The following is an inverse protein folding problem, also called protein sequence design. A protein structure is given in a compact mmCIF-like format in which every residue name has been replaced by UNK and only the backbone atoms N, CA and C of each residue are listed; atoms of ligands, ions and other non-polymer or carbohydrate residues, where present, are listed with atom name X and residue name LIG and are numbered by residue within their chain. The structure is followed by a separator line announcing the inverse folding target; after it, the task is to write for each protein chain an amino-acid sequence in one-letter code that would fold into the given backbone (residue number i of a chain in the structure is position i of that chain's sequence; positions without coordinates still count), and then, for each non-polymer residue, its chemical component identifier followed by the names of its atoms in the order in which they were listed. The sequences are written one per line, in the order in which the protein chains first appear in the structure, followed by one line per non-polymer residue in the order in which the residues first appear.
data_IF_390088579977
#
_entry.id   IF_390088579977
#
_cell.length_a   1.000
_cell.length_b   1.000
_cell.length_c   1.000
_cell.angle_alpha   90.00
_cell.angle_beta   90.00
_cell.angle_gamma   90.00
#
_symmetry.space_group_name_H-M   'P 1'
#
loop_
_entity.id
_entity.type
_entity.pdbx_description
1 polymer ?
#
# COMPACT_ATOMS: atom_id res chain seq x y z
N UNK A 1 -8.60 10.31 13.85
CA UNK A 1 -7.39 9.79 13.63
C UNK A 1 -7.76 8.06 13.15
N UNK A 2 -7.72 7.46 11.99
CA UNK A 2 -7.92 6.18 11.39
C UNK A 2 -7.27 5.22 11.75
N UNK A 3 -7.21 4.80 13.19
CA UNK A 3 -5.68 3.22 13.19
C UNK A 3 -6.32 2.29 12.31
N UNK A 4 -5.35 1.65 11.54
CA UNK A 4 -6.27 0.76 11.19
C UNK A 4 -4.73 -0.70 11.65
N UNK A 5 -5.80 -1.73 11.43
CA UNK A 5 -5.26 -3.16 11.90
C UNK A 5 -4.44 -3.65 11.04
N UNK A 6 -4.24 -4.07 9.35
CA UNK A 6 -3.87 -4.43 8.81
C UNK A 6 -3.81 -2.99 7.63
N UNK A 7 -2.23 -2.38 6.94
CA UNK A 7 -2.24 -1.57 5.95
C UNK A 7 -1.32 -2.41 4.90
N UNK A 8 -2.18 -2.51 3.60
CA UNK A 8 -0.94 -2.89 2.18
C UNK A 8 -0.42 -1.68 1.93
N UNK A 9 0.57 -1.88 1.67
CA UNK A 9 1.43 -0.29 0.87
C UNK A 9 1.99 -0.99 -0.41
N UNK A 10 1.18 -1.25 -1.14
CA UNK A 10 1.70 -1.52 -2.85
C UNK A 10 2.35 -0.87 -3.63
N UNK A 11 2.82 -0.64 -4.54
CA UNK A 11 3.39 -0.24 -5.94
C UNK A 11 2.36 0.02 -6.30
N UNK A 12 1.37 -0.82 -7.09
CA UNK A 12 0.28 -0.22 -8.41
C UNK A 12 -0.58 -0.30 -8.23
N UNK A 13 -2.19 -0.07 -8.43
CA UNK A 13 -3.23 -0.21 -8.12
C UNK A 13 -3.67 -1.81 -8.94
N UNK A 14 -3.41 -2.56 -8.15
CA UNK A 14 -4.04 -3.92 -8.19
C UNK A 14 -3.15 -5.14 -7.68
N UNK A 15 -1.96 -4.71 -7.42
CA UNK A 15 -0.90 -5.54 -6.51
C UNK A 15 -1.33 -5.86 -5.06
N UNK A 16 -2.38 -5.14 -4.38
CA UNK A 16 -2.87 -5.29 -2.83
C UNK A 16 -3.41 -6.48 -3.07
N UNK A 17 -4.59 -6.35 -4.56
CA UNK A 17 -5.69 -7.40 -4.22
C UNK A 17 -5.24 -8.89 -5.17
N UNK A 18 -3.69 -8.79 -5.59
CA UNK A 18 -3.28 -9.68 -6.54
C UNK A 18 -2.43 -10.41 -5.62
N UNK A 19 -1.56 -9.51 -4.62
CA UNK A 19 -0.96 -10.18 -3.20
C UNK A 19 -1.30 -10.36 -1.98
N UNK A 20 -2.44 -9.70 -1.36
CA UNK A 20 -3.20 -9.73 0.11
C UNK A 20 -4.53 -9.86 -0.44
N UNK A 21 -5.23 -9.98 -1.40
CA UNK A 21 -6.69 -10.05 -1.37
C UNK A 21 -7.37 -11.14 -0.34
N UNK A 22 -6.81 -11.87 -0.29
CA UNK A 22 -7.61 -13.29 0.85
C UNK A 22 -7.26 -12.43 2.11
N UNK A 23 -6.02 -12.35 2.53
CA UNK A 23 -5.98 -11.70 3.33
C UNK A 23 -6.58 -10.49 4.24
N UNK A 24 -6.61 -9.37 3.27
CA UNK A 24 -7.45 -8.41 3.45
C UNK A 24 -8.71 -8.57 3.71
N UNK A 25 -9.81 -9.98 2.65
CA UNK A 25 -10.86 -9.93 3.31
C UNK A 25 -11.41 -10.80 4.35
N UNK A 26 -10.17 -12.00 4.96
CA UNK A 26 -10.02 -12.23 6.13
C UNK A 26 -10.18 -11.69 7.39
N UNK A 27 -9.67 -10.60 7.23
CA UNK A 27 -9.32 -9.46 8.29
C UNK A 27 -10.49 -8.88 8.44
N UNK A 28 -10.99 -7.89 7.16
CA UNK A 28 -12.31 -7.26 7.12
C UNK A 28 -13.70 -8.60 7.43
N UNK A 29 -13.42 -9.79 7.31
CA UNK A 29 -14.98 -10.22 7.94
C UNK A 29 -14.60 -10.93 9.68
N UNK A 30 -13.17 -10.90 10.14
CA UNK A 30 -12.89 -10.34 11.06
C UNK A 30 -13.33 -9.25 11.89
N UNK A 31 -14.03 -8.20 11.25
CA UNK A 31 -14.05 -7.04 12.07
C UNK A 31 -13.05 -5.94 11.87
N UNK A 32 -11.47 -6.35 11.63
CA UNK A 32 -10.82 -5.19 11.31
C UNK A 32 -10.93 -4.33 10.41
N UNK A 33 -10.03 -3.28 11.12
CA UNK A 33 -9.57 -2.16 9.75
C UNK A 33 -8.60 -2.58 8.84
N UNK A 34 -9.14 -2.42 7.47
CA UNK A 34 -8.38 -2.56 6.92
C UNK A 34 -8.05 -1.50 5.59
N UNK A 35 -6.71 -0.93 4.96
CA UNK A 35 -6.33 -0.44 4.04
C UNK A 35 -5.58 -0.80 2.92
N UNK A 36 -5.66 0.61 1.88
CA UNK A 36 -4.33 -0.02 1.16
C UNK A 36 -3.20 1.56 0.55
N UNK A 37 -2.29 2.03 0.51
CA UNK A 37 -1.73 2.95 -0.01
C UNK A 37 -1.25 2.35 -1.27
N UNK A 38 -1.69 2.92 -2.09
CA UNK A 38 -0.97 2.51 -3.43
C UNK A 38 0.06 3.57 -4.04
N UNK A 39 1.23 3.29 -3.95
CA UNK A 39 2.93 4.29 -4.37
C UNK A 39 2.43 5.14 -5.16
N UNK A 40 2.30 4.76 -6.89
CA UNK A 40 2.04 5.14 -8.14
C UNK A 40 0.57 5.20 -8.88
N UNK A 41 0.18 5.84 -9.41
CA UNK A 41 -0.78 5.71 -10.29
C UNK A 41 -1.25 3.85 -11.29
N UNK A 42 -0.07 3.84 -11.33
CA UNK A 42 0.29 2.60 -12.58
C UNK A 42 -0.01 3.45 -14.17
N UNK A 43 0.58 5.06 -13.73
CA UNK A 43 0.36 5.72 -15.14
C UNK A 43 0.81 5.11 -16.53
N UNK A 44 1.67 4.39 -16.59
CA UNK A 44 2.80 3.56 -17.50
C UNK A 44 2.14 2.19 -17.96
N UNK A 45 0.91 1.77 -17.34
CA UNK A 45 0.51 0.34 -17.67
C UNK A 45 -0.11 0.44 -19.38
N UNK A 46 0.06 -1.01 -19.63
CA UNK A 46 -0.53 -0.90 -21.16
C UNK A 46 -1.80 -0.75 -21.42
N UNK A 47 -2.65 -0.80 -20.19
CA UNK A 47 -4.69 -0.65 -20.48
C UNK A 47 -4.63 0.33 -19.42
N UNK A 48 -5.88 0.87 -20.02
CA UNK A 48 -6.74 1.52 -18.91
C UNK A 48 -6.14 3.09 -18.92
N UNK A 49 -6.27 4.12 -18.27
CA UNK A 49 -5.79 5.42 -18.10
C UNK A 49 -5.85 5.66 -16.56
N UNK A 50 -5.24 6.97 -16.24
CA UNK A 50 -5.26 7.14 -14.71
C UNK A 50 -6.83 6.90 -14.08
N UNK A 51 -6.90 7.67 -14.48
CA UNK A 51 -8.80 7.66 -14.02
C UNK A 51 -9.37 6.51 -13.92
N UNK A 52 -9.01 5.84 -14.90
CA UNK A 52 -9.91 4.36 -14.79
C UNK A 52 -9.36 3.50 -13.94
N UNK A 53 -8.47 3.36 -13.56
CA UNK A 53 -7.44 2.85 -12.46
C UNK A 53 -8.19 3.52 -11.35
N UNK A 54 -7.75 4.35 -10.99
CA UNK A 54 -8.70 5.46 -9.83
C UNK A 54 -10.27 4.70 -9.73
N UNK A 55 -10.92 5.22 -10.75
CA UNK A 55 -12.24 3.83 -10.14
C UNK A 55 -12.30 2.76 -10.07
N UNK A 56 -11.42 1.80 -10.50
CA UNK A 56 -11.42 0.22 -10.29
C UNK A 56 -10.87 -0.24 -8.97
N UNK A 57 -9.93 0.87 -8.61
CA UNK A 57 -9.27 0.76 -7.57
C UNK A 57 -10.24 0.78 -6.46
N UNK A 58 -10.91 2.08 -6.20
CA UNK A 58 -12.39 2.65 -5.96
C UNK A 58 -13.18 1.40 -5.62
N UNK A 59 -14.01 0.79 -6.61
CA UNK A 59 -14.51 -0.19 -6.51
C UNK A 59 -13.72 -1.54 -5.52
N UNK A 60 -12.85 -1.75 -6.58
CA UNK A 60 -12.58 -3.03 -5.20
C UNK A 60 -12.43 -2.49 -3.97
N UNK A 61 -11.85 -1.23 -3.36
CA UNK A 61 -12.02 -1.32 -2.13
C UNK A 61 -13.42 -1.50 -1.38
N UNK A 62 -14.32 -0.74 -1.78
CA UNK A 62 -15.92 -0.98 -1.64
C UNK A 62 -16.20 -1.96 -1.72
N UNK A 63 -15.67 -3.31 -2.58
CA UNK A 63 -16.09 -4.59 -2.76
C UNK A 63 -15.36 -5.70 -1.50
N UNK A 64 -14.27 -5.02 -1.06
CA UNK A 64 -13.83 -5.78 0.13
C UNK A 64 -13.62 -5.36 1.21
N UNK A 65 -14.37 -4.11 1.41
CA UNK A 65 -14.91 -3.48 2.62
C UNK A 65 -13.56 -2.45 3.14
N UNK A 66 -13.28 -2.31 2.06
CA UNK A 66 -11.88 -1.34 3.46
C UNK A 66 -12.60 -0.40 3.56
N UNK A 67 -11.64 -0.19 4.84
CA UNK A 67 -11.88 1.39 5.85
C UNK A 67 -10.93 2.75 5.24
N UNK A 68 -9.99 2.04 4.06
CA UNK A 68 -9.10 3.61 3.59
C UNK A 68 -8.74 2.65 2.41
N UNK A 69 -8.49 3.73 1.56
CA UNK A 69 -7.84 3.65 0.02
C UNK A 69 -6.52 4.85 -0.72
N UNK A 70 -6.18 4.67 -0.55
CA UNK A 70 -4.86 6.42 -0.95
C UNK A 70 -4.14 5.89 -1.70
N UNK A 71 -3.78 7.09 -2.62
CA UNK A 71 -2.39 7.10 -3.75
C UNK A 71 -1.51 7.87 -2.99
N UNK A 72 -0.23 7.89 -3.24
CA UNK A 72 1.00 8.63 -2.76
C UNK A 72 1.27 9.45 -4.18
N UNK A 73 0.98 9.05 -5.50
CA UNK A 73 1.04 9.53 -6.67
C UNK A 73 2.74 9.84 -7.17
N UNK A 74 3.18 8.70 -6.43
CA UNK A 74 4.88 8.25 -6.88
C UNK A 74 4.98 8.43 -8.05
N UNK A 75 6.03 8.66 -9.03
CA UNK A 75 6.19 8.36 -10.12
C UNK A 75 6.63 6.92 -10.77
N UNK A 76 5.73 5.89 -11.53
CA UNK A 76 5.41 5.26 -11.56
C UNK A 76 6.56 4.81 -12.73
N UNK A 77 7.25 3.75 -12.61
CA UNK A 77 8.58 3.08 -13.25
C UNK A 77 9.90 3.82 -12.21
N UNK A 78 9.97 5.31 -12.13
CA UNK A 78 10.48 6.00 -11.91
C UNK A 78 11.08 6.31 -10.36
N UNK A 79 10.06 5.83 -9.59
CA UNK A 79 10.46 6.31 -8.05
C UNK A 79 11.77 5.75 -7.29
N UNK A 80 12.66 6.89 -6.31
CA UNK A 80 13.71 6.18 -5.95
C UNK A 80 13.58 5.70 -4.66
N UNK A 81 14.39 5.04 -3.98
CA UNK A 81 14.48 4.89 -2.54
C UNK A 81 14.91 6.38 -2.01
N UNK A 82 14.62 7.34 -2.15
CA UNK A 82 15.34 8.49 -1.79
C UNK A 82 13.90 9.02 -0.45
N UNK A 83 15.17 10.58 0.43
CA UNK A 83 14.11 10.75 1.32
C UNK A 83 12.77 11.15 0.60
N UNK A 84 12.75 11.90 0.06
CA UNK A 84 11.24 12.28 -0.24
C UNK A 84 10.16 11.62 -0.29
N UNK A 85 10.42 10.07 -0.94
CA UNK A 85 9.71 9.43 -1.80
C UNK A 85 9.22 8.34 0.30
N UNK A 86 10.74 8.17 1.08
CA UNK A 86 10.47 7.81 2.16
C UNK A 86 9.44 8.80 3.52
N UNK A 87 9.51 9.73 2.95
CA UNK A 87 8.92 10.82 3.91
C UNK A 87 7.37 10.80 3.51
N UNK A 88 7.28 10.38 2.08
CA UNK A 88 5.71 9.89 1.84
C UNK A 88 5.06 8.66 2.36
N UNK A 89 6.00 7.58 2.69
CA UNK A 89 5.39 6.51 2.57
C UNK A 89 5.27 6.33 4.40
N UNK A 90 6.19 7.33 5.64
CA UNK A 90 6.29 7.73 6.89
C UNK A 90 5.07 8.06 6.99
N UNK A 91 4.88 9.53 5.92
CA UNK A 91 3.44 9.95 6.62
C UNK A 91 2.55 9.30 6.38
N UNK A 92 1.84 7.89 5.69
CA UNK A 92 1.24 7.51 5.33
C UNK A 92 0.96 6.19 6.26
N UNK A 93 2.19 5.98 7.12
CA UNK A 93 2.18 4.64 7.34
C UNK A 93 1.55 5.62 9.63
N UNK A 94 2.41 7.16 9.75
CA UNK A 94 2.18 7.79 10.67
C UNK A 94 0.39 8.06 10.90
N UNK A 95 -0.27 8.24 9.70
CA UNK A 95 -1.79 8.75 9.43
C UNK A 95 -2.18 7.60 10.30
N UNK A 96 -2.29 6.30 9.36
CA UNK A 96 -2.78 5.14 9.78
C UNK A 96 -2.73 4.56 10.68
N UNK A 97 -1.27 4.58 11.55
CA UNK A 97 -0.59 3.72 12.84
C UNK A 97 -0.99 2.12 12.64
N UNK A 98 -0.51 2.17 11.95
CA UNK A 98 -1.22 0.42 11.10
C UNK A 98 -0.50 -0.34 12.53
N UNK A 99 -0.79 -1.77 12.84
CA UNK A 99 -0.43 -2.89 13.51
C UNK A 99 0.50 -3.51 12.83
N UNK A 100 0.06 -4.01 11.60
CA UNK A 100 0.69 -5.03 10.32
C UNK A 100 0.75 -4.22 9.39
N UNK A 101 1.73 -4.04 8.70
CA UNK A 101 2.25 -4.06 7.41
C UNK A 101 2.51 -5.14 6.31
N UNK A 102 1.65 -5.35 5.76
CA UNK A 102 1.99 -5.93 4.17
C UNK A 102 2.60 -5.07 3.19
N UNK A 103 3.81 -5.72 2.34
CA UNK A 103 3.79 -4.74 0.93
C UNK A 103 5.13 -5.97 -0.07
N UNK A 104 5.19 -5.34 -0.99
CA UNK A 104 5.60 -6.23 -2.30
C UNK A 104 7.10 -7.05 -1.62
N UNK A 105 7.12 -8.06 -2.79
CA UNK A 105 8.70 -8.44 -2.15
C UNK A 105 9.79 -8.04 -2.50
N UNK A 106 11.01 -8.05 -2.10
CA UNK A 106 12.23 -7.33 -2.04
C UNK A 106 12.53 -8.03 -3.29
N UNK A 107 12.57 -9.24 -3.95
CA UNK A 107 12.79 -10.10 -4.71
C UNK A 107 11.93 -10.16 -5.67
N UNK A 108 11.78 -10.05 -7.26
CA UNK A 108 10.30 -9.74 -8.08
C UNK A 108 10.83 -9.28 -9.32
N UNK A 109 10.66 -10.19 -10.62
CA UNK A 109 10.78 -9.46 -11.68
C UNK A 109 10.34 -8.20 -12.10
N UNK A 110 9.34 -7.56 -11.29
CA UNK A 110 9.06 -6.08 -11.81
C UNK A 110 10.19 -5.63 -10.58
N UNK A 111 10.77 -4.25 -10.90
CA UNK A 111 11.59 -3.86 -10.36
C UNK A 111 11.41 -2.61 -9.27
N UNK A 112 10.35 -2.11 -9.77
CA UNK A 112 9.51 -1.75 -8.92
C UNK A 112 8.49 -2.19 -7.55
N UNK A 113 8.66 -3.31 -7.58
CA UNK A 113 7.96 -4.33 -6.63
C UNK A 113 9.25 -4.33 -5.27
N UNK A 114 10.79 -5.04 -5.85
CA UNK A 114 11.70 -4.96 -5.22
C UNK A 114 12.24 -3.49 -4.37
N UNK A 115 12.32 -2.20 -5.22
CA UNK A 115 12.08 -0.86 -4.68
C UNK A 115 11.59 -0.77 -3.71
N UNK A 116 10.09 -0.82 -3.79
CA UNK A 116 9.09 -0.73 -2.70
C UNK A 116 9.35 -1.65 -1.68
N UNK A 117 9.18 -2.54 -1.54
CA UNK A 117 9.38 -3.38 -0.78
C UNK A 117 10.73 -2.75 0.42
N UNK A 118 12.13 -2.73 -0.20
CA UNK A 118 12.74 -1.92 0.73
C UNK A 118 12.62 -0.66 1.39
N UNK A 119 12.40 0.36 0.29
CA UNK A 119 11.93 1.72 0.85
C UNK A 119 10.48 1.88 1.70
N UNK A 120 9.62 0.61 1.44
CA UNK A 120 8.65 0.71 2.82
C UNK A 120 9.25 0.04 4.44
N UNK A 121 10.23 -0.68 4.21
CA UNK A 121 10.83 -1.83 4.99
C UNK A 121 11.56 -0.52 6.25
N UNK A 122 12.49 0.19 5.27
CA UNK A 122 12.91 1.42 6.26
C UNK A 122 12.22 2.72 6.45
N UNK A 123 11.05 3.09 5.72
CA UNK A 123 10.17 3.61 6.11
C UNK A 123 9.51 3.34 7.87
N UNK A 124 9.29 2.21 7.53
CA UNK A 124 8.57 1.49 8.87
C UNK A 124 9.50 1.73 10.22
N UNK A 125 10.78 1.82 10.04
CA UNK A 125 11.97 2.32 11.09
C UNK A 125 11.78 3.20 11.12
N UNK A 126 11.92 4.18 10.52
CA UNK A 126 12.23 5.63 10.55
C UNK A 126 11.04 6.54 10.96
N UNK A 127 9.29 5.93 10.93
CA UNK A 127 8.47 6.04 11.38
C UNK A 127 8.23 6.38 13.06
N UNK A 128 9.15 5.54 13.36
CA UNK A 128 9.22 5.49 14.59
C UNK A 128 10.55 6.70 15.19
N UNK A 129 11.02 7.52 14.91
CA UNK A 129 12.27 7.84 14.73
C UNK A 129 11.41 9.12 14.91
N UNK A 130 11.69 9.87 16.54
CA UNK A 130 10.25 11.13 17.22
C UNK A 130 11.29 12.29 16.32
N UNK A 131 12.26 12.32 16.19
CA UNK A 131 13.06 13.62 15.27
C UNK A 131 13.05 13.73 13.21
N UNK A 132 12.29 12.47 13.10
CA UNK A 132 12.11 12.63 11.71
C UNK A 132 10.35 13.34 12.35
N UNK A 133 10.40 14.58 11.66
CA UNK A 133 8.80 14.75 11.64
C UNK A 133 8.28 14.72 11.01
N UNK A 134 6.74 14.79 10.77
CA UNK A 134 6.10 15.16 9.52
C UNK A 134 4.64 15.62 10.34
N UNK A 135 3.71 16.15 9.25
CA UNK A 135 2.58 17.14 9.45
C UNK A 135 1.80 16.36 8.24
N UNK A 136 0.32 15.99 8.78
CA UNK A 136 -0.60 15.65 7.69
C UNK A 136 -1.28 16.67 7.01
N UNK A 137 -2.35 16.49 6.26
CA UNK A 137 -2.81 17.84 5.12
C UNK A 137 -3.52 19.27 5.72
N UNK A 138 -3.38 19.10 7.20
CA UNK A 138 -4.41 20.17 7.95
C UNK A 138 -2.75 21.04 8.81
N UNK A 139 -1.37 20.87 8.28
CA UNK A 139 -0.05 20.78 8.78
C UNK A 139 -0.38 20.62 10.81
N UNK A 140 -1.00 19.14 10.86
CA UNK A 140 -0.73 19.36 12.40
C UNK A 140 0.18 17.93 12.87
N UNK A 141 1.39 18.52 13.30
CA UNK A 141 2.43 17.21 13.68
C UNK A 141 1.88 16.35 13.87
N UNK A 142 2.14 15.08 13.03
CA UNK A 142 1.98 13.49 13.69
C UNK A 142 2.91 12.96 14.51
N UNK A 143 2.01 11.83 14.95
CA UNK A 143 2.74 11.26 16.37
C UNK A 143 3.65 10.38 15.75
N UNK A 144 5.35 10.05 16.35
CA UNK A 144 6.17 9.01 15.52
C UNK A 144 5.11 6.83 15.94
N UNK A 145 4.93 6.67 14.74
CA UNK A 145 4.69 5.15 14.82
C UNK A 145 5.16 4.44 14.42
N UNK A 146 5.67 3.41 15.21
CA UNK A 146 6.98 2.20 14.73
C UNK A 146 5.68 0.95 14.72
N UNK A 147 5.10 0.78 13.54
CA UNK A 147 4.54 -0.80 13.55
C UNK A 147 5.34 -1.58 14.30
N UNK A 148 4.90 -2.46 15.58
CA UNK A 148 5.09 -3.70 16.02
C UNK A 148 5.82 -4.82 15.36
N UNK A 149 6.45 -5.76 15.41
CA UNK A 149 7.27 -6.16 14.87
C UNK A 149 6.61 -7.38 14.05
N UNK A 150 6.69 -7.19 12.74
CA UNK A 150 5.07 -7.33 12.02
C UNK A 150 5.30 -7.08 10.46
N UNK A 151 6.40 -6.68 10.00
CA UNK A 151 6.02 -5.88 8.79
C UNK A 151 6.12 -7.30 7.95
N UNK A 152 5.14 -8.05 7.53
CA UNK A 152 5.30 -9.50 6.46
C UNK A 152 5.50 -8.88 5.17
N UNK A 153 6.96 -8.92 4.48
CA UNK A 153 7.16 -8.89 3.31
C UNK A 153 6.37 -9.95 2.72
N UNK A 154 5.68 -9.44 1.51
CA UNK A 154 4.96 -10.74 0.60
C UNK A 154 6.33 -11.72 0.12
N UNK A 155 6.44 -12.40 -0.06
CA UNK A 155 7.31 -13.63 -0.26
C UNK A 155 6.82 -14.48 -1.32
N UNK A 156 5.82 -13.91 -1.77
CA UNK A 156 5.08 -14.69 -3.68
C UNK A 156 4.02 -15.56 -3.22
N UNK A 157 4.19 -16.02 -2.33
CA UNK A 157 2.94 -17.12 -1.90
C UNK A 157 1.47 -16.95 -1.84
N UNK A 158 0.67 -16.55 -1.96
CA UNK A 158 -0.60 -15.92 -2.80
C UNK A 158 -1.53 -17.12 -2.40
N UNK A 159 -2.59 -16.02 -1.21
CA UNK A 159 -4.28 -16.26 -1.28
C UNK A 159 -4.32 -15.70 -1.72
N UNK A 160 -5.02 -16.57 -3.21
CA UNK A 160 -6.01 -15.90 -3.99
C UNK A 160 -7.14 -16.16 -4.19
N UNK A 161 -7.91 -15.03 -3.41
CA UNK A 161 -9.02 -15.01 -3.01
C UNK A 161 -9.96 -13.87 -4.20
N UNK A 162 -11.30 -13.94 -4.61
CA UNK A 162 -11.82 -13.85 -5.91
C UNK A 162 -11.90 -12.35 -5.99
N UNK A 163 -11.21 -11.59 -5.36
CA UNK A 163 -11.38 -10.22 -5.91
C UNK A 163 -10.42 -10.50 -7.37
N UNK A 164 -10.01 -11.28 -7.54
CA UNK A 164 -9.49 -11.43 -9.17
C UNK A 164 -10.34 -11.28 -10.47
N UNK A 165 -11.41 -12.21 -10.10
CA UNK A 165 -12.77 -12.03 -11.22
C UNK A 165 -13.36 -10.79 -11.61
N UNK A 166 -13.23 -9.67 -11.29
CA UNK A 166 -13.34 -8.79 -11.87
C UNK A 166 -12.49 -8.40 -12.64
N UNK A 167 -11.30 -8.25 -12.48
CA UNK A 167 -9.86 -7.85 -13.07
C UNK A 167 -9.62 -8.74 -14.48
N UNK A 168 -10.49 -9.67 -14.82
CA UNK A 168 -9.85 -10.63 -15.90
C UNK A 168 -10.70 -10.50 -17.41
N UNK A 169 -10.76 -9.20 -17.07
CA UNK A 169 -10.96 -8.35 -18.83
C UNK A 169 -9.98 -8.04 -19.20
N UNK A 170 -8.78 -7.34 -18.78
CA UNK A 170 -7.72 -6.34 -18.94
C UNK A 170 -6.36 -6.12 -18.53
N UNK A 171 -5.59 -7.81 -18.18
CA UNK A 171 -4.54 -8.18 -18.26
C UNK A 171 -3.85 -8.94 -19.20
N UNK A 172 -2.99 -8.71 -20.18
CA UNK A 172 -1.72 -9.12 -18.79
C UNK A 172 -0.59 -7.72 -19.15
N UNK A 173 0.40 -8.02 -18.63
CA UNK A 173 1.69 -7.22 -18.26
C UNK A 173 2.14 -7.26 -19.44
#
# INVERSE_FOLDING_TARGET
MLKLDLLIIAVHPDDAELGAGGVMAKYVAEGKKVGIVDLTQGELGTRGTAETRAQEAKDAAEILGLAARENLGLRDGFFENAEREKMAVIRAIRKYQPEIIITNAITDRHPDHGRAGQMVSEACFLAGLRRVETFDQDNIPQEAHRPPIGTAICTGLLYKTRCCYRYNRLLPC
#
